data_IF_655420266769
#
_entry.id   IF_655420266769
#
_cell.length_a   1.000
_cell.length_b   1.000
_cell.length_c   1.000
_cell.angle_alpha   90.00
_cell.angle_beta   90.00
_cell.angle_gamma   90.00
#
_symmetry.space_group_name_H-M   'P 1'
#
loop_
_entity.id
_entity.type
_entity.pdbx_description
1 polymer ?
#
# COMPACT_ATOMS: atom_id res chain seq x y z
N UNK A 1 6.22 16.11 18.23
CA UNK A 1 5.84 14.78 19.88
C UNK A 1 4.52 14.15 18.83
N UNK A 2 3.54 14.37 18.87
CA UNK A 2 2.32 14.35 18.89
C UNK A 2 2.00 13.90 17.13
N UNK A 3 2.14 15.23 16.54
CA UNK A 3 2.17 15.19 15.15
C UNK A 3 3.09 14.02 14.34
N UNK A 4 4.78 13.90 14.79
CA UNK A 4 5.47 12.78 14.26
C UNK A 4 4.85 11.36 14.23
N UNK A 5 4.50 11.19 15.91
CA UNK A 5 3.79 9.93 16.21
C UNK A 5 2.97 9.46 15.22
N UNK A 6 1.67 10.02 14.49
CA UNK A 6 1.06 10.70 13.95
C UNK A 6 0.95 10.02 12.40
N UNK A 7 1.86 10.65 12.12
CA UNK A 7 2.54 10.51 10.38
C UNK A 7 3.58 8.88 10.89
N UNK A 8 3.94 8.50 11.60
CA UNK A 8 4.81 7.42 11.75
C UNK A 8 3.63 6.14 11.76
N UNK A 9 2.61 6.08 12.66
CA UNK A 9 2.05 5.60 12.54
C UNK A 9 1.23 5.00 11.26
N UNK A 10 1.08 6.37 10.64
CA UNK A 10 0.49 6.54 9.20
C UNK A 10 1.07 5.52 7.90
N UNK A 11 2.56 6.17 7.77
CA UNK A 11 3.47 5.46 7.67
C UNK A 11 3.34 4.07 7.31
N UNK A 12 3.65 3.50 8.56
CA UNK A 12 3.41 2.21 9.09
C UNK A 12 2.14 1.15 8.49
N UNK A 13 0.73 1.99 8.40
CA UNK A 13 -0.15 1.30 7.98
C UNK A 13 0.04 1.00 6.57
N UNK A 14 0.40 2.31 5.74
CA UNK A 14 0.23 2.36 4.23
C UNK A 14 1.03 1.49 4.12
N UNK A 15 2.27 1.03 4.73
CA UNK A 15 4.01 -0.17 4.41
C UNK A 15 2.87 -1.59 4.44
N UNK A 16 2.30 -1.53 5.55
CA UNK A 16 1.05 -2.90 5.63
C UNK A 16 0.41 -3.20 4.80
N UNK A 17 -0.54 -1.89 4.03
CA UNK A 17 -1.48 -2.51 3.44
C UNK A 17 -0.75 -2.62 1.81
N UNK A 18 0.04 -2.21 1.55
CA UNK A 18 1.12 -2.73 0.54
C UNK A 18 1.16 -4.19 0.35
N UNK A 19 2.12 -4.30 1.79
CA UNK A 19 2.30 -6.05 1.52
C UNK A 19 0.64 -6.95 1.73
N UNK A 20 -0.19 -6.26 2.61
CA UNK A 20 -1.32 -7.27 2.43
C UNK A 20 -1.58 -6.97 0.78
N UNK A 21 -1.73 -6.50 0.24
CA UNK A 21 -2.18 -6.30 -1.10
C UNK A 21 -1.76 -7.21 -2.16
N UNK A 22 -0.50 -7.39 -2.13
CA UNK A 22 1.06 -8.12 -2.39
C UNK A 22 0.94 -9.39 -2.05
N UNK A 23 0.63 -9.66 -0.66
CA UNK A 23 -0.46 -11.69 -0.60
C UNK A 23 -1.52 -11.53 -1.39
N UNK A 24 -2.57 -10.50 -1.74
CA UNK A 24 -3.88 -11.20 -1.88
C UNK A 24 -3.56 -11.50 -3.57
N UNK A 25 -2.77 -10.71 -4.07
CA UNK A 25 -2.50 -11.08 -5.20
C UNK A 25 -1.30 -12.40 -5.58
N UNK A 26 -0.60 -12.84 -4.75
CA UNK A 26 0.29 -13.89 -4.83
C UNK A 26 -0.77 -15.22 -4.55
N UNK A 27 -1.83 -15.02 -3.36
CA UNK A 27 -2.59 -16.06 -3.53
C UNK A 27 -3.61 -16.28 -4.42
N UNK A 28 -4.24 -15.20 -4.97
CA UNK A 28 -5.20 -15.10 -6.01
C UNK A 28 -4.24 -16.22 -7.40
N UNK A 29 -2.88 -15.79 -7.49
CA UNK A 29 -1.95 -16.49 -8.66
C UNK A 29 -1.77 -17.98 -8.55
N UNK A 30 -1.70 -17.99 -6.90
CA UNK A 30 -1.32 -19.43 -6.70
C UNK A 30 -2.58 -20.49 -6.53
N UNK A 31 -3.91 -19.87 -6.38
CA UNK A 31 -5.28 -20.58 -7.02
C UNK A 31 -5.58 -20.68 -8.73
N UNK A 32 -4.65 -19.71 -9.34
CA UNK A 32 -5.12 -19.96 -10.65
C UNK A 32 -5.92 -18.56 -11.15
N UNK A 33 -6.39 -17.67 -10.03
CA UNK A 33 -7.30 -16.64 -9.98
C UNK A 33 -6.63 -15.62 -11.23
N UNK A 34 -7.50 -14.63 -11.29
CA UNK A 34 -7.41 -13.28 -12.67
C UNK A 34 -7.40 -12.60 -11.45
N UNK A 35 -5.82 -11.61 -11.20
CA UNK A 35 -5.61 -10.83 -10.80
C UNK A 35 -5.94 -9.27 -10.74
N UNK A 36 -5.83 -8.90 -12.81
CA UNK A 36 -5.34 -7.77 -13.12
C UNK A 36 -6.10 -6.72 -12.51
N UNK A 37 -7.42 -7.08 -12.01
CA UNK A 37 -8.34 -5.69 -10.93
C UNK A 37 -7.62 -5.46 -9.60
N UNK A 38 -6.66 -6.31 -9.32
CA UNK A 38 -5.74 -6.62 -7.86
C UNK A 38 -4.63 -5.79 -7.98
N UNK A 39 -3.61 -6.05 -9.05
CA UNK A 39 -2.75 -5.46 -9.73
C UNK A 39 -2.69 -3.85 -9.93
N UNK A 40 -4.15 -3.65 -10.81
CA UNK A 40 -4.14 -2.03 -11.30
C UNK A 40 -4.37 -1.13 -9.55
N UNK A 41 -5.49 -2.14 -8.71
CA UNK A 41 -5.28 -1.36 -7.53
C UNK A 41 -4.11 -1.50 -6.92
N UNK A 42 -3.60 -2.36 -6.73
CA UNK A 42 -1.64 -2.14 -5.90
C UNK A 42 -0.97 -0.86 -6.59
N UNK A 43 -1.02 -0.83 -7.92
CA UNK A 43 0.03 0.38 -8.57
C UNK A 43 -1.04 1.70 -8.26
N UNK A 44 -2.23 1.55 -8.36
CA UNK A 44 -2.78 2.82 -7.50
C UNK A 44 -2.58 3.59 -5.72
N UNK A 45 -2.90 2.26 -4.94
CA UNK A 45 -2.45 2.60 -3.86
C UNK A 45 -0.97 3.01 -3.63
N UNK A 46 0.09 2.65 -4.43
CA UNK A 46 1.92 3.07 -4.40
C UNK A 46 1.77 4.17 -4.93
N UNK A 47 1.24 4.71 -6.23
CA UNK A 47 1.30 6.41 -6.61
C UNK A 47 0.45 7.14 -5.89
N UNK A 48 -0.84 6.75 -4.92
CA UNK A 48 -1.40 7.81 -3.99
C UNK A 48 -0.09 7.59 -2.68
N UNK A 49 -0.32 6.62 -2.29
CA UNK A 49 1.34 6.24 -0.69
C UNK A 49 2.12 7.41 -1.29
N UNK A 50 2.92 7.45 -2.81
CA UNK A 50 4.38 8.61 -3.04
C UNK A 50 3.54 9.55 -3.01
N UNK A 51 2.54 10.26 -3.40
CA UNK A 51 1.80 11.65 -2.99
C UNK A 51 2.02 11.81 -1.68
N UNK A 52 1.20 11.30 -1.12
CA UNK A 52 1.51 11.46 0.45
C UNK A 52 2.92 11.72 0.87
N UNK A 53 3.52 10.46 0.56
CA UNK A 53 5.20 10.66 1.25
C UNK A 53 5.30 12.01 0.72
N UNK A 54 5.56 12.26 -0.50
CA UNK A 54 5.92 13.98 -1.01
C UNK A 54 5.46 14.94 -0.27
N UNK A 55 3.81 15.30 0.20
CA UNK A 55 2.98 15.91 1.15
C UNK A 55 3.81 15.82 2.32
N UNK A 56 4.19 14.87 3.00
CA UNK A 56 4.73 15.30 4.24
C UNK A 56 5.83 15.38 4.60
N UNK A 57 7.18 15.75 3.16
CA UNK A 57 8.20 16.12 3.47
C UNK A 57 9.16 14.52 3.26
N UNK A 58 8.65 13.65 2.96
CA UNK A 58 9.60 12.35 3.46
C UNK A 58 9.57 11.32 1.82
#
# INVERSE_FOLDING_TARGET
MEREKLIKKLLHTMHHTEEHFESIINQLKDIGLDTEEYDDLYKKLKEINKKIKKELNI
#
